data_IF_738027905273
#
_entry.id   IF_738027905273
#
_cell.length_a   1.000
_cell.length_b   1.000
_cell.length_c   1.000
_cell.angle_alpha   90.00
_cell.angle_beta   90.00
_cell.angle_gamma   90.00
#
_symmetry.space_group_name_H-M   'P 1'
#
loop_
_entity.id
_entity.type
_entity.pdbx_description
1 polymer ?
#
# COMPACT_ATOMS: atom_id res chain seq x y z
N UNK A 1 0.59 -5.00 26.41
CA UNK A 1 0.05 -4.39 25.25
C UNK A 1 0.07 -4.86 24.42
N UNK A 2 -0.60 -5.33 23.54
CA UNK A 2 -0.28 -6.18 21.58
C UNK A 2 -0.22 -5.19 20.97
N UNK A 3 0.41 -5.00 20.37
CA UNK A 3 0.94 -4.17 18.99
C UNK A 3 0.09 -4.38 17.90
N UNK A 4 -0.98 -3.64 17.04
CA UNK A 4 -1.22 -3.86 15.97
C UNK A 4 -0.93 -3.74 14.70
N UNK A 5 -1.12 -4.44 13.56
CA UNK A 5 -0.57 -3.72 12.42
C UNK A 5 -1.45 -3.91 11.36
N UNK A 6 -1.40 -3.11 10.48
CA UNK A 6 -2.00 -3.08 9.35
C UNK A 6 -1.10 -3.32 7.90
N UNK A 7 -1.62 -4.34 7.44
CA UNK A 7 -1.21 -5.17 5.96
C UNK A 7 -1.83 -4.55 5.27
N UNK A 8 -1.30 -4.39 4.28
CA UNK A 8 -1.31 -3.70 2.92
C UNK A 8 -0.96 -4.97 1.77
N UNK A 9 -1.92 -5.46 0.75
CA UNK A 9 -1.67 -6.30 -0.17
C UNK A 9 -1.35 -5.79 -1.43
N UNK A 10 -0.60 -5.44 -2.33
CA UNK A 10 -1.03 -5.11 -3.70
C UNK A 10 -1.00 -6.04 -4.29
N UNK A 11 -2.50 -6.24 -4.84
CA UNK A 11 -2.56 -7.24 -6.25
C UNK A 11 -3.12 -6.95 -7.59
N UNK A 12 -2.37 -5.32 -7.94
CA UNK A 12 -2.45 -5.12 -9.15
C UNK A 12 -1.50 -5.84 -10.21
N UNK A 13 -1.01 -6.37 -9.85
CA UNK A 13 -0.05 -7.32 -10.59
C UNK A 13 -0.53 -8.74 -10.98
N UNK A 14 -1.96 -9.25 -10.03
CA UNK A 14 -2.84 -10.32 -10.01
C UNK A 14 -3.21 -10.58 -11.49
N UNK A 15 -2.86 -11.06 -12.50
CA UNK A 15 -3.15 -11.48 -13.96
C UNK A 15 -3.75 -13.02 -13.95
N UNK A 16 -5.18 -13.02 -13.17
CA UNK A 16 -5.36 -14.44 -13.26
C UNK A 16 -5.29 -14.79 -14.60
N UNK A 17 -4.61 -16.34 -14.47
CA UNK A 17 -4.65 -16.86 -16.10
C UNK A 17 -3.46 -16.52 -17.19
N UNK A 18 -2.33 -16.10 -16.51
CA UNK A 18 -0.93 -15.33 -17.36
C UNK A 18 -0.65 -16.44 -18.04
N UNK A 19 -0.71 -17.77 -17.60
CA UNK A 19 0.00 -18.65 -17.86
C UNK A 19 1.86 -18.87 -17.26
N UNK A 20 2.08 -17.99 -16.14
CA UNK A 20 3.20 -18.33 -15.71
C UNK A 20 2.70 -18.96 -14.29
N UNK A 21 4.07 -19.69 -13.64
CA UNK A 21 3.88 -20.24 -13.04
C UNK A 21 4.36 -19.94 -11.42
N UNK A 22 4.77 -18.88 -11.26
CA UNK A 22 4.85 -18.05 -9.93
C UNK A 22 4.55 -16.77 -10.03
N UNK A 23 3.50 -16.44 -8.91
CA UNK A 23 3.19 -15.46 -8.82
C UNK A 23 4.04 -14.65 -7.28
N UNK A 24 3.96 -13.35 -7.77
CA UNK A 24 4.72 -12.53 -6.92
C UNK A 24 3.71 -11.88 -6.00
N UNK A 25 3.26 -11.70 -4.47
CA UNK A 25 2.56 -10.73 -4.28
C UNK A 25 3.80 -9.91 -3.22
N UNK A 26 3.10 -8.12 -3.29
CA UNK A 26 3.39 -7.50 -2.65
C UNK A 26 2.77 -7.16 -1.28
N UNK A 27 3.80 -6.67 -0.28
CA UNK A 27 3.04 -6.27 0.32
C UNK A 27 3.19 -5.14 1.40
N UNK A 28 3.13 -4.38 2.31
CA UNK A 28 3.55 -3.29 3.18
C UNK A 28 2.84 -3.08 3.94
N UNK A 29 3.41 -2.98 5.27
CA UNK A 29 2.42 -2.85 6.94
C UNK A 29 3.08 -2.01 7.26
N UNK A 30 2.00 -1.16 8.41
CA UNK A 30 2.39 -0.48 9.09
C UNK A 30 1.83 -0.46 10.69
N UNK A 31 2.20 0.17 11.88
CA UNK A 31 1.50 -0.09 12.89
C UNK A 31 0.27 1.11 12.78
N UNK A 32 -1.18 0.31 13.48
CA UNK A 32 -2.25 0.88 13.49
C UNK A 32 -2.53 2.53 13.87
N UNK A 33 -1.20 2.80 15.06
CA UNK A 33 -1.49 4.32 15.20
C UNK A 33 -0.90 5.42 14.60
N UNK A 34 0.28 4.86 13.52
CA UNK A 34 0.64 5.06 12.64
C UNK A 34 0.58 5.54 11.33
N UNK A 35 -0.79 4.85 10.96
CA UNK A 35 -1.36 4.72 9.87
C UNK A 35 -2.00 6.27 9.02
N UNK A 36 -2.93 6.93 10.18
CA UNK A 36 -3.34 8.23 9.85
C UNK A 36 -2.31 9.72 9.63
N UNK A 37 -1.42 9.65 10.40
CA UNK A 37 0.27 10.21 10.01
C UNK A 37 0.30 9.72 8.29
N UNK A 38 0.83 8.45 8.29
CA UNK A 38 1.52 8.30 7.07
C UNK A 38 0.26 8.29 5.72
N UNK A 39 -0.82 8.50 6.12
CA UNK A 39 -1.34 8.38 4.79
C UNK A 39 -1.79 10.34 4.69
N UNK A 40 -1.74 11.25 5.66
CA UNK A 40 -1.89 12.74 5.07
C UNK A 40 -0.38 12.96 5.29
N UNK A 41 0.74 12.34 5.18
CA UNK A 41 2.21 12.40 4.48
C UNK A 41 2.17 12.32 3.21
N UNK A 42 1.62 10.95 2.76
CA UNK A 42 1.29 10.34 1.27
C UNK A 42 1.03 11.38 0.71
N UNK A 43 -0.55 12.42 1.02
CA UNK A 43 -1.08 12.91 0.38
C UNK A 43 -0.62 14.69 -0.07
N UNK A 44 0.78 14.67 0.94
CA UNK A 44 1.36 15.92 0.90
C UNK A 44 2.20 15.62 -0.02
N UNK A 45 3.43 14.72 -0.27
CA UNK A 45 3.94 14.18 -1.43
C UNK A 45 3.23 13.93 -2.67
N UNK A 46 2.39 13.71 -2.84
CA UNK A 46 1.21 14.07 -3.91
C UNK A 46 1.01 15.02 -4.09
N UNK A 47 0.38 15.54 -3.71
CA UNK A 47 0.41 17.27 -3.90
C UNK A 47 1.46 18.37 -4.14
N UNK A 48 2.75 17.53 -3.62
CA UNK A 48 3.94 18.46 -4.25
C UNK A 48 4.43 17.72 -5.57
N UNK A 49 4.62 16.61 -6.18
CA UNK A 49 5.08 15.96 -7.03
C UNK A 49 3.53 16.02 -8.44
N UNK A 50 2.89 17.16 -8.00
CA UNK A 50 1.97 17.30 -9.19
C UNK A 50 0.85 16.16 -9.29
N UNK A 51 0.54 15.28 -8.74
CA UNK A 51 -0.25 14.57 -9.20
C UNK A 51 -1.55 14.58 -8.19
N UNK A 52 -2.30 15.44 -9.15
CA UNK A 52 -3.67 15.61 -8.71
C UNK A 52 -4.95 13.84 -8.07
N UNK A 53 -5.07 13.85 -7.14
CA UNK A 53 -6.01 12.83 -7.20
C UNK A 53 -7.48 12.95 -8.03
N UNK A 54 -7.55 12.03 -8.71
CA UNK A 54 -9.13 11.65 -10.02
C UNK A 54 -10.17 11.36 -9.22
#
# INVERSE_FOLDING_TARGET
>A
MSQVFNIYCDESCHLENDGQTAMVLCAVWCPLDKTREIAVRLREIKKKIGHKKG
#
